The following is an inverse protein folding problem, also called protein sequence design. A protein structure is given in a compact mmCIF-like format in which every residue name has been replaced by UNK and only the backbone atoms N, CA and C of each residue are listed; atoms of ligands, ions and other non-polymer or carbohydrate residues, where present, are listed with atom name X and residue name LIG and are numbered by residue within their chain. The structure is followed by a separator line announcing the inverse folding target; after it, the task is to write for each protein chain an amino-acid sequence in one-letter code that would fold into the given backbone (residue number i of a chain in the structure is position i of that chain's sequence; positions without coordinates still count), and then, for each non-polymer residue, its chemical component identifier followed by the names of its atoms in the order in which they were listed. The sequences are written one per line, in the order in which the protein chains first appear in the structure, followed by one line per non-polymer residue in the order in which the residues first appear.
data_IF_835034227623
#
_entry.id   IF_835034227623
#
_cell.length_a   1.000
_cell.length_b   1.000
_cell.length_c   1.000
_cell.angle_alpha   90.00
_cell.angle_beta   90.00
_cell.angle_gamma   90.00
#
_symmetry.space_group_name_H-M   'P 1'
#
loop_
_entity.id
_entity.type
_entity.pdbx_description
1 polymer ?
#
# COMPACT_ATOMS: atom_id res chain seq x y z
N UNK A 1 36.06 -9.71 38.27
CA UNK A 1 34.74 -8.60 38.55
C UNK A 1 34.90 -7.95 37.35
N UNK A 2 34.10 -7.77 36.26
CA UNK A 2 33.31 -6.94 35.10
C UNK A 2 31.59 -7.02 35.09
N UNK A 3 31.39 -6.33 35.89
CA UNK A 3 29.89 -6.15 35.49
C UNK A 3 29.73 -5.46 34.12
N UNK A 4 28.88 -6.48 33.26
CA UNK A 4 28.85 -5.82 31.99
C UNK A 4 27.33 -6.12 31.96
N UNK A 5 26.17 -5.56 32.38
CA UNK A 5 24.92 -5.06 32.31
C UNK A 5 24.24 -5.48 30.94
N UNK A 6 23.62 -6.34 30.47
CA UNK A 6 23.13 -6.62 29.52
C UNK A 6 21.45 -5.92 29.54
N UNK A 7 21.98 -4.35 29.32
CA UNK A 7 20.37 -3.90 29.49
C UNK A 7 20.06 -3.91 28.34
N UNK A 8 18.40 -4.68 28.68
CA UNK A 8 17.65 -5.08 27.60
C UNK A 8 17.15 -3.90 26.39
N UNK A 9 18.29 -4.48 24.99
CA UNK A 9 17.62 -4.10 23.77
C UNK A 9 16.30 -3.86 24.20
N UNK A 10 15.48 -3.53 23.81
CA UNK A 10 14.21 -3.48 23.63
C UNK A 10 14.25 -3.70 21.80
N UNK A 11 13.80 -5.07 21.60
CA UNK A 11 13.94 -5.26 19.98
C UNK A 11 12.08 -4.43 19.64
N UNK A 12 12.62 -3.81 19.01
CA UNK A 12 11.87 -2.91 18.49
C UNK A 12 11.33 -3.87 17.27
N UNK A 13 10.00 -4.68 17.44
CA UNK A 13 9.37 -5.03 16.39
C UNK A 13 9.20 -4.04 15.18
N UNK A 14 9.62 -3.99 14.45
CA UNK A 14 8.78 -3.23 13.07
C UNK A 14 7.23 -3.04 13.16
N UNK A 15 6.43 -2.26 13.50
CA UNK A 15 5.33 -1.88 13.17
C UNK A 15 4.86 -2.60 11.97
N UNK A 16 4.21 -3.39 11.87
CA UNK A 16 3.54 -3.92 10.06
C UNK A 16 2.40 -2.89 10.60
N UNK A 17 2.46 -2.21 9.68
CA UNK A 17 1.06 -0.74 9.72
C UNK A 17 0.36 -2.47 8.63
N UNK A 18 -1.32 -1.54 9.08
CA UNK A 18 -2.49 -2.57 8.07
C UNK A 18 -2.41 -1.01 7.39
N UNK A 19 -2.58 -1.67 6.03
CA UNK A 19 -2.66 -1.26 4.63
C UNK A 19 -3.81 -1.40 4.48
N UNK A 20 -4.85 0.27 3.94
CA UNK A 20 -5.96 -0.08 3.23
C UNK A 20 -5.72 0.74 1.80
N UNK A 21 -5.93 0.39 0.51
CA UNK A 21 -6.06 0.79 -0.62
C UNK A 21 -7.41 0.94 -0.97
N UNK A 22 -7.68 2.05 -1.64
CA UNK A 22 -8.45 2.74 -1.97
C UNK A 22 -8.60 3.39 -3.60
N UNK A 23 -9.53 3.09 -4.54
CA UNK A 23 -9.62 3.42 -5.55
C UNK A 23 -10.56 4.61 -5.80
N UNK A 24 -9.25 5.53 -6.33
CA UNK A 24 -9.86 7.40 -6.23
C UNK A 24 -10.59 7.64 -7.21
N UNK A 25 -9.50 7.27 -8.49
CA UNK A 25 -9.56 7.77 -9.69
C UNK A 25 -9.16 6.99 -10.58
N UNK A 26 -9.83 7.59 -12.09
CA UNK A 26 -9.07 6.78 -13.37
C UNK A 26 -8.59 7.97 -14.16
N UNK A 27 -7.93 7.64 -15.26
CA UNK A 27 -7.87 7.98 -16.65
C UNK A 27 -7.83 6.98 -17.50
N UNK A 28 -8.71 7.86 -18.21
CA UNK A 28 -9.20 6.46 -19.70
C UNK A 28 -10.57 6.68 -19.72
N UNK A 29 -11.44 6.42 -21.05
CA UNK A 29 -12.87 6.54 -21.28
C UNK A 29 -12.88 5.37 -20.92
N UNK A 30 -13.03 3.85 -21.04
CA UNK A 30 -13.14 2.80 -20.74
C UNK A 30 -12.86 2.30 -19.27
N UNK A 31 -13.64 1.08 -19.10
CA UNK A 31 -13.64 0.60 -17.47
C UNK A 31 -12.53 -0.54 -17.24
N UNK A 32 -12.38 -0.88 -15.96
CA UNK A 32 -11.65 -1.22 -15.33
C UNK A 32 -12.41 -2.80 -15.81
N UNK A 33 -10.81 -3.77 -16.37
CA UNK A 33 -10.88 -5.04 -17.01
C UNK A 33 -11.79 -5.71 -15.96
N UNK A 34 -10.95 -5.60 -15.02
CA UNK A 34 -11.44 -6.50 -13.48
C UNK A 34 -12.90 -6.28 -13.21
N UNK A 35 -13.58 -4.80 -13.36
CA UNK A 35 -14.62 -4.35 -12.89
C UNK A 35 -14.55 -3.33 -11.72
N UNK A 36 -13.66 -3.35 -11.21
CA UNK A 36 -12.83 -2.33 -9.99
C UNK A 36 -13.54 -1.14 -10.34
N UNK A 37 -14.28 0.22 -9.35
CA UNK A 37 -15.22 1.18 -9.45
C UNK A 37 -14.30 2.19 -8.64
N UNK A 38 -14.15 3.40 -8.66
CA UNK A 38 -13.70 4.33 -7.59
C UNK A 38 -14.72 4.45 -6.61
N UNK A 39 -14.36 4.37 -5.45
CA UNK A 39 -14.77 4.12 -3.82
C UNK A 39 -14.81 3.07 -3.96
N UNK A 40 -14.17 1.75 -4.43
CA UNK A 40 -13.81 0.05 -3.84
C UNK A 40 -12.90 0.39 -3.14
N UNK A 41 -12.29 -0.49 -2.04
CA UNK A 41 -11.46 -0.42 -0.77
C UNK A 41 -11.02 -1.95 -0.42
N UNK A 42 -9.97 -1.98 0.10
CA UNK A 42 -9.35 -3.60 0.21
C UNK A 42 -8.48 -3.23 1.53
N UNK A 43 -8.26 -4.19 2.33
CA UNK A 43 -7.31 -4.47 3.50
C UNK A 43 -6.40 -5.12 2.51
N UNK A 44 -4.78 -4.96 2.31
CA UNK A 44 -3.70 -5.59 1.91
C UNK A 44 -3.98 -6.94 2.50
N UNK A 45 -3.49 -7.28 3.50
CA UNK A 45 -3.64 -8.87 4.05
C UNK A 45 -4.46 -10.09 3.87
N UNK A 46 -5.69 -9.36 3.93
CA UNK A 46 -7.24 -9.74 3.64
C UNK A 46 -7.51 -10.10 2.43
N UNK A 47 -7.89 -9.03 1.63
CA UNK A 47 -8.44 -8.87 0.43
C UNK A 47 -7.60 -8.72 -0.77
N UNK A 48 -5.96 -9.00 -0.75
CA UNK A 48 -5.41 -9.35 -2.02
C UNK A 48 -5.81 -9.89 -3.42
N UNK A 49 -6.48 -11.07 -3.32
CA UNK A 49 -7.11 -12.07 -3.73
C UNK A 49 -8.50 -11.24 -4.93
N UNK A 50 -9.14 -10.31 -4.30
CA UNK A 50 -9.79 -9.23 -4.97
C UNK A 50 -9.44 -8.42 -5.96
N UNK A 51 -8.08 -8.59 -5.16
CA UNK A 51 -7.49 -7.04 -6.69
C UNK A 51 -7.05 -8.11 -8.08
N UNK A 52 -7.02 -7.29 -8.72
CA UNK A 52 -6.18 -7.85 -10.25
C UNK A 52 -4.63 -7.93 -9.93
N UNK A 53 -4.20 -8.67 -10.74
CA UNK A 53 -2.70 -8.93 -10.97
C UNK A 53 -1.76 -7.56 -11.30
N UNK A 54 -2.81 -6.77 -11.96
CA UNK A 54 -2.35 -5.61 -12.55
C UNK A 54 -1.75 -4.47 -11.46
N UNK A 55 -2.73 -4.78 -10.77
CA UNK A 55 -2.90 -3.52 -9.20
C UNK A 55 -1.50 -3.98 -8.13
N UNK A 56 -1.70 -5.70 -8.24
CA UNK A 56 -1.08 -6.02 -7.40
C UNK A 56 0.26 -6.00 -7.64
N UNK A 57 1.11 -6.28 -8.87
CA UNK A 57 2.20 -5.77 -9.51
C UNK A 57 2.64 -4.52 -9.45
N UNK A 58 1.97 -3.54 -8.92
CA UNK A 58 2.81 -2.38 -8.80
C UNK A 58 2.47 -2.19 -7.01
N UNK A 59 1.38 -2.77 -6.37
CA UNK A 59 1.23 -2.07 -5.18
C UNK A 59 1.93 -2.78 -4.16
N UNK A 60 2.46 -4.24 -4.47
CA UNK A 60 3.28 -5.04 -3.79
C UNK A 60 4.63 -4.08 -3.21
N UNK A 61 5.89 -3.80 -4.29
CA UNK A 61 6.84 -2.82 -3.77
C UNK A 61 6.56 -1.64 -3.26
N UNK A 62 5.33 -1.19 -3.19
CA UNK A 62 4.97 -0.11 -2.12
C UNK A 62 4.74 -0.44 -0.85
N UNK A 63 3.79 -1.64 -0.42
CA UNK A 63 3.90 -1.96 0.58
C UNK A 63 4.77 -2.63 1.46
N UNK A 64 5.70 -3.15 0.71
CA UNK A 64 7.53 -3.37 1.11
C UNK A 64 8.40 -2.16 1.49
N UNK A 65 8.21 -1.18 0.86
CA UNK A 65 8.39 0.09 1.46
C UNK A 65 8.08 0.72 2.77
N UNK A 66 6.82 0.64 2.97
CA UNK A 66 6.34 0.53 4.09
C UNK A 66 6.59 -0.47 5.36
N UNK A 67 6.40 -1.46 5.27
CA UNK A 67 6.46 -2.52 5.95
C UNK A 67 8.22 -2.66 6.38
N UNK A 68 9.09 -2.04 5.86
CA UNK A 68 10.61 -2.23 5.73
C UNK A 68 10.85 -0.55 6.48
N UNK A 69 9.90 -0.03 6.48
CA UNK A 69 10.30 1.45 7.40
C UNK A 69 10.53 2.44 6.76
N UNK A 70 10.04 2.67 5.21
CA UNK A 70 10.34 3.32 4.56
C UNK A 70 9.29 4.29 4.30
N UNK A 71 8.49 5.62 3.49
CA UNK A 71 8.24 6.09 3.47
C UNK A 71 7.55 6.24 2.11
N UNK A 72 6.60 6.54 1.53
CA UNK A 72 6.14 6.52 0.34
C UNK A 72 5.61 7.74 0.00
N UNK A 73 6.20 8.02 -1.30
CA UNK A 73 6.59 9.59 -1.44
C UNK A 73 4.96 10.29 -1.83
N UNK A 74 4.83 11.36 -1.60
CA UNK A 74 3.22 11.93 -1.14
C UNK A 74 3.18 12.68 -2.60
N UNK A 75 1.53 12.42 -2.94
CA UNK A 75 1.31 12.83 -4.58
C UNK A 75 1.30 14.57 -4.68
N UNK A 76 0.75 15.27 -5.57
CA UNK A 76 0.51 16.70 -5.24
C UNK A 76 -0.89 16.54 -4.74
N UNK A 77 -1.46 15.76 -4.59
CA UNK A 77 -3.12 15.80 -3.54
C UNK A 77 -2.68 15.27 -2.32
N UNK A 78 -1.46 15.62 -1.51
CA UNK A 78 -1.59 15.58 -0.60
C UNK A 78 -1.84 13.92 0.52
N UNK A 79 -1.80 13.01 -0.11
CA UNK A 79 -1.95 11.63 -0.26
C UNK A 79 -0.47 10.58 -1.41
N UNK A 80 -0.75 9.33 -0.45
CA UNK A 80 0.36 8.47 -1.48
C UNK A 80 -0.39 7.77 -2.25
N UNK A 81 -0.07 7.80 -3.82
CA UNK A 81 -1.00 7.29 -4.65
C UNK A 81 0.34 6.50 -5.32
N UNK A 82 -0.53 5.31 -6.68
CA UNK A 82 -0.07 4.44 -7.11
C UNK A 82 -0.76 4.35 -8.45
N UNK A 83 -0.79 3.74 -9.51
CA UNK A 83 -1.51 3.24 -10.95
C UNK A 83 -1.70 2.05 -10.90
N UNK A 84 -2.06 1.49 -11.78
CA UNK A 84 -2.30 0.06 -12.05
C UNK A 84 -1.66 0.48 -13.95
N UNK A 85 -0.80 -0.43 -14.15
CA UNK A 85 0.06 -0.39 -15.90
C UNK A 85 -1.00 -1.27 -16.87
N UNK A 86 -2.35 -0.57 -16.66
CA UNK A 86 -3.21 -0.75 -17.16
C UNK A 86 -3.48 0.31 -18.62
N UNK A 87 -2.64 -0.15 -19.88
CA UNK A 87 -2.55 0.71 -21.09
C UNK A 87 -3.59 1.79 -21.76
N UNK A 88 -4.98 1.23 -21.39
CA UNK A 88 -6.12 1.70 -21.91
C UNK A 88 -6.82 2.45 -20.77
N UNK A 89 -7.02 1.77 -19.56
CA UNK A 89 -7.72 2.74 -18.50
C UNK A 89 -6.38 2.08 -16.92
N UNK A 90 -6.46 3.41 -16.88
CA UNK A 90 -4.99 3.78 -15.62
C UNK A 90 -5.97 4.31 -14.44
N UNK A 91 -6.12 3.18 -13.48
CA UNK A 91 -6.66 3.11 -12.48
C UNK A 91 -5.91 3.84 -10.76
N UNK A 92 -6.14 4.79 -10.45
CA UNK A 92 -5.40 5.62 -9.91
C UNK A 92 -5.92 5.18 -8.17
N UNK A 93 -5.33 4.51 -7.48
CA UNK A 93 -5.33 3.88 -5.91
C UNK A 93 -4.41 5.02 -4.53
N UNK A 94 -5.13 5.67 -3.94
CA UNK A 94 -4.50 5.68 -2.55
C UNK A 94 -4.29 4.75 -1.67
N UNK A 95 -2.90 4.71 -0.98
CA UNK A 95 -2.28 3.92 0.14
C UNK A 95 -2.59 4.75 1.46
N UNK A 96 -3.36 3.93 2.25
CA UNK A 96 -3.24 4.34 3.59
C UNK A 96 -2.62 3.48 4.54
N UNK A 97 -2.15 4.18 5.54
CA UNK A 97 -1.27 3.17 6.78
C UNK A 97 -2.24 3.88 7.62
N UNK A 98 -2.44 2.36 8.48
CA UNK A 98 -3.98 2.67 9.43
C UNK A 98 -2.54 2.17 10.41
N UNK A 99 -2.66 2.74 11.92
CA UNK A 99 -1.92 2.28 13.22
C UNK A 99 -2.40 0.99 13.83
N UNK A 100 -2.13 0.15 13.97
CA UNK A 100 -2.53 -1.46 14.69
C UNK A 100 -2.82 -1.29 16.56
#
# INVERSE_FOLDING_TARGET
MALYSTKGVKKIMPKRPKIKIILVDKIGQGHCHRGHKIGDSWDYDHDRGLLCPLVMHTLFPMIDIVRYGGTIPVSRTGDSRFCCPDADVINIFKIEEEEN
#
